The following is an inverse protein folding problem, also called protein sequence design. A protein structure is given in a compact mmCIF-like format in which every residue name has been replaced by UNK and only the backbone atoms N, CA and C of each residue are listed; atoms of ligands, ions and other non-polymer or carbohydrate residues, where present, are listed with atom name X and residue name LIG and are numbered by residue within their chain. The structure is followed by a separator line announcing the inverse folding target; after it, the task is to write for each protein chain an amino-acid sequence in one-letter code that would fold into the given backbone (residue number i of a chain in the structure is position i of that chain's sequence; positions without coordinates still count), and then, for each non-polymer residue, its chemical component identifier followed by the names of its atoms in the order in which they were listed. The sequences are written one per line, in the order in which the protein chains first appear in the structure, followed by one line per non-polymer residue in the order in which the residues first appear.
data_IF_322118219764
#
_entry.id   IF_322118219764
#
_cell.length_a   1.000
_cell.length_b   1.000
_cell.length_c   1.000
_cell.angle_alpha   90.00
_cell.angle_beta   90.00
_cell.angle_gamma   90.00
#
_symmetry.space_group_name_H-M   'P 1'
#
loop_
_entity.id
_entity.type
_entity.pdbx_description
1 polymer ?
#
# COMPACT_ATOMS: atom_id res chain seq x y z
N UNK A 1 -4.07 20.36 -17.08
CA UNK A 1 -3.69 19.38 -18.16
C UNK A 1 -2.48 18.66 -18.25
N UNK A 2 -2.38 17.68 -17.17
CA UNK A 2 -1.12 16.61 -17.64
C UNK A 2 -1.60 15.57 -17.94
N UNK A 3 -1.03 15.25 -19.62
CA UNK A 3 -1.95 14.11 -20.22
C UNK A 3 0.08 13.30 -20.22
N UNK A 4 -0.64 12.07 -20.18
CA UNK A 4 0.42 10.71 -19.99
C UNK A 4 1.29 9.92 -21.78
N UNK A 5 0.82 11.30 -22.91
CA UNK A 5 1.09 11.15 -24.25
C UNK A 5 2.28 11.04 -24.45
N UNK A 6 3.41 10.64 -25.00
CA UNK A 6 4.90 10.76 -25.03
C UNK A 6 4.48 12.10 -26.34
N UNK A 7 3.63 12.79 -26.91
CA UNK A 7 3.78 13.59 -27.82
C UNK A 7 3.44 14.99 -26.56
N UNK A 8 3.41 14.49 -25.01
CA UNK A 8 2.70 15.83 -25.08
C UNK A 8 3.81 16.81 -24.48
N UNK A 9 4.94 16.43 -24.20
CA UNK A 9 5.52 17.32 -24.32
C UNK A 9 6.20 18.46 -25.51
N UNK A 10 6.06 17.83 -26.57
CA UNK A 10 6.24 18.92 -27.79
C UNK A 10 5.11 19.55 -27.96
N UNK A 11 4.08 19.16 -27.48
CA UNK A 11 2.82 19.89 -27.66
C UNK A 11 2.72 20.97 -26.76
N UNK A 12 3.23 20.60 -25.48
CA UNK A 12 3.29 21.84 -24.41
C UNK A 12 4.45 23.16 -24.57
N UNK A 13 5.55 22.39 -25.09
CA UNK A 13 6.68 23.28 -25.41
C UNK A 13 6.30 24.39 -26.31
N UNK A 14 5.41 23.67 -27.36
CA UNK A 14 4.96 24.06 -28.72
C UNK A 14 3.47 25.68 -28.28
N UNK A 15 2.84 25.15 -26.77
CA UNK A 15 2.12 26.25 -25.94
C UNK A 15 2.96 26.94 -25.49
N UNK A 16 3.92 26.68 -24.64
CA UNK A 16 4.75 27.87 -23.88
C UNK A 16 5.23 28.64 -25.14
N UNK A 17 6.18 28.30 -25.98
CA UNK A 17 6.48 29.01 -27.16
C UNK A 17 5.18 30.09 -27.58
N UNK A 18 3.99 29.37 -27.86
CA UNK A 18 3.05 30.65 -28.59
C UNK A 18 2.91 31.83 -27.23
N UNK A 19 2.82 31.06 -25.91
CA UNK A 19 3.28 32.18 -25.07
C UNK A 19 4.28 33.37 -25.00
N UNK A 20 5.52 32.86 -25.62
CA UNK A 20 6.27 33.76 -25.43
C UNK A 20 6.33 35.26 -26.90
N UNK A 21 5.68 34.13 -27.91
CA UNK A 21 5.74 34.77 -29.03
C UNK A 21 4.37 35.97 -29.14
N UNK A 22 3.15 35.49 -28.32
CA UNK A 22 2.19 36.52 -28.36
C UNK A 22 2.68 37.91 -27.13
N UNK A 23 2.76 37.80 -25.74
CA UNK A 23 3.37 38.95 -25.44
C UNK A 23 4.40 38.64 -24.20
N UNK A 24 6.00 38.70 -24.27
CA UNK A 24 7.15 38.36 -24.01
C UNK A 24 6.70 38.86 -22.35
N UNK A 25 6.40 39.47 -21.73
CA UNK A 25 6.27 39.65 -20.19
C UNK A 25 4.98 39.02 -19.69
N UNK A 26 3.85 39.03 -20.16
CA UNK A 26 3.17 37.78 -20.14
C UNK A 26 3.35 36.78 -20.20
N UNK A 27 4.07 35.67 -21.60
CA UNK A 27 4.75 34.68 -20.98
C UNK A 27 5.53 34.40 -20.19
N UNK A 28 6.60 35.86 -20.14
CA UNK A 28 7.26 35.17 -19.05
C UNK A 28 7.07 34.80 -17.14
N UNK A 29 5.84 35.87 -17.10
CA UNK A 29 5.19 35.76 -15.81
C UNK A 29 4.30 33.89 -16.06
N UNK A 30 3.59 34.00 -17.04
CA UNK A 30 3.23 32.55 -17.10
C UNK A 30 4.08 31.25 -16.79
N UNK A 31 4.95 31.68 -17.73
CA UNK A 31 6.63 30.71 -17.41
C UNK A 31 6.57 30.38 -16.06
N UNK A 32 7.52 31.55 -15.55
CA UNK A 32 7.73 31.69 -14.12
C UNK A 32 6.61 30.75 -12.86
N UNK A 33 5.18 31.28 -13.34
CA UNK A 33 4.29 30.85 -12.15
C UNK A 33 3.90 29.10 -12.64
N UNK A 34 4.52 28.95 -13.95
CA UNK A 34 4.54 27.39 -14.22
C UNK A 34 5.46 26.77 -13.57
N UNK A 35 6.54 27.08 -13.57
CA UNK A 35 7.90 26.90 -13.04
C UNK A 35 7.54 26.57 -11.60
N UNK A 36 6.99 28.00 -11.09
CA UNK A 36 7.16 27.63 -9.93
C UNK A 36 5.60 26.95 -9.02
N UNK A 37 5.18 26.46 -10.35
CA UNK A 37 4.02 24.97 -9.68
C UNK A 37 4.94 23.59 -9.94
N UNK A 38 5.71 24.08 -11.13
CA UNK A 38 6.89 22.95 -11.17
C UNK A 38 7.30 22.80 -10.30
N UNK A 39 8.14 23.48 -9.49
CA UNK A 39 9.13 24.32 -8.33
C UNK A 39 8.17 23.72 -6.85
N UNK A 40 7.30 24.06 -7.14
CA UNK A 40 6.57 23.44 -5.58
C UNK A 40 6.29 22.11 -5.85
N UNK A 41 6.16 21.56 -6.65
CA UNK A 41 5.88 20.25 -7.39
C UNK A 41 7.59 19.37 -7.10
N UNK A 42 8.09 20.19 -7.11
CA UNK A 42 10.06 19.63 -7.05
C UNK A 42 10.68 19.61 -5.49
N UNK A 43 10.13 20.60 -4.83
CA UNK A 43 10.43 19.90 -3.05
C UNK A 43 10.37 18.73 -2.94
N UNK A 44 10.77 17.92 -3.49
CA UNK A 44 10.63 16.35 -3.10
C UNK A 44 11.60 15.57 -2.28
N UNK A 45 10.54 15.47 -1.28
CA UNK A 45 10.84 14.88 0.05
C UNK A 45 9.30 14.73 0.44
N UNK A 46 9.02 13.56 0.43
CA UNK A 46 7.78 12.61 1.14
C UNK A 46 6.51 14.14 1.86
N UNK A 47 7.30 14.86 2.64
CA UNK A 47 6.76 15.51 3.72
C UNK A 47 6.33 16.76 2.48
N UNK A 48 6.55 16.77 1.21
CA UNK A 48 6.04 17.88 0.18
C UNK A 48 5.16 17.92 -0.46
N UNK A 49 4.52 16.45 -0.29
CA UNK A 49 3.81 15.63 -1.23
C UNK A 49 1.99 15.93 0.28
N UNK A 50 2.63 16.23 1.21
CA UNK A 50 1.56 16.83 2.23
C UNK A 50 0.92 18.16 1.91
N UNK A 51 -0.63 18.38 2.30
CA UNK A 51 -0.96 19.78 2.51
C UNK A 51 0.05 20.42 3.79
N UNK A 52 -0.05 22.23 3.33
CA UNK A 52 1.02 22.44 4.61
C UNK A 52 0.53 22.35 5.74
N UNK A 53 -0.87 22.55 6.07
CA UNK A 53 -1.12 22.87 7.46
C UNK A 53 -0.32 21.13 8.14
N UNK A 54 -0.66 20.03 7.10
CA UNK A 54 0.05 18.75 7.28
C UNK A 54 1.23 18.14 7.93
N UNK A 55 2.17 19.27 7.21
CA UNK A 55 3.32 18.93 6.59
C UNK A 55 4.50 18.68 8.63
N UNK A 56 3.82 19.44 9.74
CA UNK A 56 4.64 19.28 11.20
C UNK A 56 3.42 18.07 11.47
N UNK A 57 2.69 17.55 11.00
CA UNK A 57 1.94 16.73 12.03
C UNK A 57 2.79 15.66 12.00
N UNK A 58 2.65 14.64 13.37
CA UNK A 58 3.57 13.31 13.75
C UNK A 58 3.34 12.40 12.54
N UNK A 59 4.62 11.93 12.04
CA UNK A 59 4.65 10.75 11.13
C UNK A 59 5.21 9.74 11.32
N UNK A 60 4.79 8.38 11.54
CA UNK A 60 5.64 7.14 11.69
C UNK A 60 6.13 6.60 10.48
N UNK A 61 7.01 6.31 9.99
CA UNK A 61 7.70 5.53 9.29
C UNK A 61 7.91 4.21 9.37
N UNK A 62 7.18 3.08 8.84
CA UNK A 62 7.99 2.04 8.81
C UNK A 62 8.54 1.26 7.69
N UNK A 63 9.68 0.71 7.95
CA UNK A 63 10.18 0.51 6.51
C UNK A 63 11.06 -0.63 6.26
N UNK A 64 11.25 -1.48 5.50
CA UNK A 64 12.52 -2.41 5.54
C UNK A 64 13.93 -2.14 5.49
N UNK A 65 15.15 -3.38 5.71
CA UNK A 65 16.11 -3.16 5.77
C UNK A 65 16.84 -3.58 4.23
N UNK A 66 16.40 -2.82 3.67
CA UNK A 66 17.25 -2.77 1.92
C UNK A 66 16.99 -1.94 1.12
N UNK A 67 18.06 -1.85 0.27
CA UNK A 67 17.70 -0.94 -1.01
C UNK A 67 17.45 0.88 -0.90
N UNK A 68 18.24 1.18 0.22
CA UNK A 68 18.25 2.69 0.42
C UNK A 68 17.57 3.43 1.26
N UNK A 69 16.64 2.82 1.02
CA UNK A 69 15.27 3.25 1.84
C UNK A 69 15.35 2.51 3.57
N UNK A 70 16.50 1.89 4.11
CA UNK A 70 16.55 1.40 5.74
C UNK A 70 16.33 2.32 6.59
N UNK A 71 16.28 1.71 7.78
CA UNK A 71 15.84 3.16 8.83
C UNK A 71 16.80 3.64 9.22
N UNK A 72 18.49 3.58 8.96
CA UNK A 72 20.01 4.00 9.26
C UNK A 72 19.53 5.06 8.43
N UNK A 73 19.24 5.01 7.12
CA UNK A 73 19.86 5.88 5.64
C UNK A 73 18.63 6.85 5.48
N UNK A 74 17.18 6.92 6.51
CA UNK A 74 16.07 7.55 6.39
C UNK A 74 16.36 8.35 7.65
N UNK A 75 16.92 7.76 8.98
CA UNK A 75 17.43 8.47 10.05
C UNK A 75 18.10 9.77 10.03
N UNK A 76 19.24 9.76 9.11
CA UNK A 76 20.18 10.38 8.83
C UNK A 76 19.52 11.36 8.24
N UNK A 77 18.59 11.49 7.01
CA UNK A 77 17.56 12.14 5.93
C UNK A 77 16.99 12.66 6.77
N UNK A 78 16.31 12.41 7.99
CA UNK A 78 15.56 13.05 8.94
C UNK A 78 16.02 13.82 9.71
N UNK A 79 17.34 13.41 9.96
CA UNK A 79 18.51 14.31 10.87
C UNK A 79 18.95 15.75 10.44
N UNK A 80 19.55 15.66 9.26
CA UNK A 80 19.99 16.20 8.09
C UNK A 80 19.05 17.36 7.84
N UNK A 81 17.67 17.22 7.71
CA UNK A 81 16.59 18.21 7.19
C UNK A 81 16.04 18.34 8.61
N UNK A 82 16.34 18.43 9.75
CA UNK A 82 15.83 18.52 11.15
C UNK A 82 13.85 18.76 11.45
N UNK A 83 13.28 17.33 10.31
CA UNK A 83 12.40 16.77 10.38
C UNK A 83 11.76 16.10 12.00
N UNK A 84 11.78 17.18 13.36
CA UNK A 84 11.40 16.33 14.36
C UNK A 84 9.99 15.83 14.65
N UNK A 85 8.99 15.88 13.69
CA UNK A 85 7.74 15.40 13.54
C UNK A 85 7.47 13.81 13.04
N UNK A 86 8.97 13.04 12.74
CA UNK A 86 8.90 12.14 11.77
C UNK A 86 9.78 11.47 12.42
N UNK A 87 9.39 9.98 13.10
CA UNK A 87 9.70 9.20 13.45
C UNK A 87 9.94 7.72 12.55
N UNK A 88 11.44 6.89 12.55
CA UNK A 88 11.48 5.91 11.37
C UNK A 88 11.61 4.78 12.39
N UNK A 89 10.66 3.70 11.62
CA UNK A 89 10.98 2.48 12.33
C UNK A 89 11.51 1.58 11.29
N UNK A 90 12.60 0.63 11.33
CA UNK A 90 12.71 -1.19 10.61
C UNK A 90 11.66 -1.67 11.21
N UNK A 91 10.56 -2.61 10.16
CA UNK A 91 10.13 -4.27 10.33
C UNK A 91 11.31 -5.09 10.30
N UNK A 92 10.98 -5.92 11.78
CA UNK A 92 11.60 -7.38 12.11
C UNK A 92 11.62 -8.10 10.76
N UNK A 93 12.71 -8.23 10.06
CA UNK A 93 13.00 -9.39 9.05
C UNK A 93 13.60 -10.57 8.97
N UNK A 94 13.32 -11.58 10.50
CA UNK A 94 14.12 -12.12 11.02
C UNK A 94 14.58 -13.88 9.72
N UNK A 95 13.98 -13.91 8.83
CA UNK A 95 14.44 -14.58 7.76
C UNK A 95 15.10 -13.92 6.65
N UNK A 96 16.23 -14.61 6.16
CA UNK A 96 17.02 -14.56 4.85
C UNK A 96 16.20 -13.84 3.87
N UNK A 97 16.57 -13.26 3.01
CA UNK A 97 15.24 -12.82 1.84
C UNK A 97 14.64 -12.32 1.74
N UNK A 98 14.11 -12.16 3.16
CA UNK A 98 12.71 -11.15 3.34
C UNK A 98 12.97 -9.93 2.84
N UNK A 99 11.57 -9.50 2.81
CA UNK A 99 11.16 -7.81 2.20
C UNK A 99 9.78 -7.55 2.83
N UNK A 100 10.21 -6.39 3.45
CA UNK A 100 8.46 -5.30 3.79
C UNK A 100 8.30 -4.79 2.80
N UNK A 101 6.84 -5.47 2.18
CA UNK A 101 6.62 -5.47 0.94
C UNK A 101 4.86 -4.20 0.82
N UNK A 102 4.72 -4.29 2.12
CA UNK A 102 2.83 -3.91 2.66
C UNK A 102 3.82 -2.05 2.47
N UNK A 103 2.56 -1.70 1.81
CA UNK A 103 2.50 -0.27 1.60
C UNK A 103 0.61 0.13 1.93
N UNK A 104 0.57 0.67 3.31
CA UNK A 104 0.04 1.36 3.68
C UNK A 104 -0.08 2.76 4.80
N UNK A 105 -0.93 3.28 4.80
CA UNK A 105 -0.97 4.61 4.45
C UNK A 105 -2.18 4.70 5.78
N UNK A 106 -2.30 4.91 7.06
CA UNK A 106 -3.28 5.22 7.88
C UNK A 106 -3.39 7.44 8.41
N UNK A 107 -4.33 7.63 7.92
CA UNK A 107 -4.58 9.13 8.30
C UNK A 107 -5.65 9.45 9.19
N UNK A 108 -5.28 10.29 9.88
CA UNK A 108 -6.05 10.95 11.51
C UNK A 108 -7.01 12.14 10.90
N UNK A 109 -8.22 12.40 10.41
CA UNK A 109 -8.75 13.80 10.49
C UNK A 109 -9.36 13.87 11.66
N UNK A 110 -9.78 15.45 11.96
CA UNK A 110 -10.58 16.16 13.09
C UNK A 110 -12.15 15.22 13.44
N UNK A 111 -12.64 14.08 12.35
CA UNK A 111 -13.83 13.59 12.50
C UNK A 111 -13.54 11.84 12.65
N UNK A 112 -12.02 11.41 12.07
CA UNK A 112 -12.01 9.77 11.47
C UNK A 112 -10.92 9.80 11.01
N UNK A 113 -10.75 8.08 10.88
CA UNK A 113 -9.86 7.47 10.08
C UNK A 113 -9.93 7.41 9.14
N UNK A 114 -8.75 7.28 7.87
CA UNK A 114 -8.97 7.28 6.51
C UNK A 114 -7.71 6.13 6.56
N UNK A 115 -7.38 5.00 6.05
CA UNK A 115 -6.66 3.62 5.77
C UNK A 115 -6.81 3.77 4.23
N UNK A 116 -5.64 3.40 3.64
CA UNK A 116 -5.07 3.25 2.31
C UNK A 116 -4.49 2.22 2.29
N UNK A 117 -4.91 1.23 1.58
CA UNK A 117 -3.53 0.14 1.19
C UNK A 117 -3.53 -0.04 -0.66
N UNK A 118 -1.90 0.27 -0.65
CA UNK A 118 -1.27 0.70 -2.11
C UNK A 118 -0.68 -0.49 -2.68
N UNK A 119 -0.51 0.00 -4.43
CA UNK A 119 0.62 -0.88 -4.42
C UNK A 119 1.99 -0.09 -5.10
N UNK A 120 1.81 0.79 -4.38
CA UNK A 120 2.89 2.21 -5.12
C UNK A 120 3.90 2.35 -3.83
N UNK A 121 5.21 2.43 -4.15
CA UNK A 121 6.23 2.55 -3.33
C UNK A 121 5.80 4.09 -2.88
N UNK A 122 6.45 4.75 -1.83
CA UNK A 122 6.14 6.23 -1.97
C UNK A 122 7.81 7.03 -2.68
N UNK A 123 7.80 6.56 -4.08
CA UNK A 123 8.46 7.28 -4.68
C UNK A 123 8.43 7.63 -6.35
N UNK A 124 8.66 8.90 -6.79
CA UNK A 124 7.99 9.92 -8.17
C UNK A 124 7.17 8.50 -9.25
N UNK A 125 8.10 7.95 -9.81
CA UNK A 125 8.57 6.66 -10.49
C UNK A 125 7.32 5.64 -10.43
N UNK A 126 6.79 5.60 -9.47
CA UNK A 126 5.40 4.49 -8.94
C UNK A 126 4.13 5.50 -9.55
N UNK A 127 3.96 6.68 -9.29
CA UNK A 127 2.95 7.90 -8.96
C UNK A 127 3.18 8.44 -10.63
N UNK A 128 3.80 8.51 -11.30
CA UNK A 128 4.14 8.44 -12.90
C UNK A 128 3.50 7.86 -13.84
N UNK A 129 4.54 6.29 -13.66
CA UNK A 129 4.34 5.85 -15.27
C UNK A 129 3.93 4.54 -14.82
N UNK A 130 3.40 3.91 -14.35
CA UNK A 130 2.92 2.78 -13.40
C UNK A 130 1.59 2.54 -13.46
N UNK A 131 0.55 1.60 -13.73
CA UNK A 131 -0.75 1.22 -13.14
C UNK A 131 -0.41 1.15 -11.65
N UNK A 132 -0.84 1.31 -11.01
CA UNK A 132 -1.16 1.55 -9.21
C UNK A 132 -2.45 1.22 -8.63
N UNK A 133 -2.57 0.30 -7.69
CA UNK A 133 -4.18 0.29 -7.23
C UNK A 133 -3.76 0.98 -5.39
N UNK A 134 -5.30 1.27 -5.22
CA UNK A 134 -5.48 2.07 -4.03
C UNK A 134 -7.31 1.23 -3.66
N UNK A 135 -6.86 0.55 -2.02
CA UNK A 135 -8.25 0.13 -1.34
C UNK A 135 -8.29 1.05 -0.43
N UNK A 136 -9.43 2.22 -0.10
CA UNK A 136 -9.94 2.97 0.32
C UNK A 136 -10.63 2.67 1.76
N UNK A 137 -10.42 2.51 3.04
CA UNK A 137 -11.30 2.51 3.52
C UNK A 137 -11.52 3.99 4.62
N UNK A 138 -12.84 4.03 5.44
CA UNK A 138 -13.02 5.15 6.54
C UNK A 138 -13.97 4.87 7.69
N UNK A 139 -13.81 5.92 8.31
CA UNK A 139 -14.96 5.55 9.78
C UNK A 139 -15.14 6.79 10.25
N UNK A 140 -16.02 7.07 11.35
CA UNK A 140 -15.91 8.26 11.91
C UNK A 140 -15.27 7.50 13.32
N UNK A 141 -14.78 8.69 14.20
CA UNK A 141 -14.62 8.04 15.53
C UNK A 141 -15.42 7.88 16.32
N UNK A 142 -15.45 7.08 17.50
CA UNK A 142 -16.91 6.51 17.83
C UNK A 142 -17.04 8.18 19.20
N UNK A 143 -18.41 7.78 20.09
CA UNK A 143 -18.45 8.97 20.98
C UNK A 143 -17.98 8.52 22.44
N UNK A 144 -16.83 9.32 23.23
CA UNK A 144 -16.72 8.92 24.67
C UNK A 144 -17.66 7.97 25.02
N UNK A 145 -17.30 6.59 25.26
CA UNK A 145 -17.79 5.39 26.21
C UNK A 145 -18.13 4.37 25.11
N UNK A 146 -17.97 4.67 23.68
CA UNK A 146 -18.37 3.69 22.68
C UNK A 146 -17.11 2.97 22.38
N UNK A 147 -17.35 1.84 22.38
CA UNK A 147 -15.82 1.07 22.19
C UNK A 147 -16.29 0.46 20.82
N UNK A 148 -15.51 0.36 19.22
CA UNK A 148 -15.87 -0.49 18.58
C UNK A 148 -15.84 -1.87 18.67
N UNK A 149 -16.74 -3.08 18.41
CA UNK A 149 -16.44 -4.34 18.85
C UNK A 149 -15.51 -4.82 17.37
N UNK A 150 -13.94 -4.75 17.90
CA UNK A 150 -12.82 -5.81 17.04
C UNK A 150 -13.35 -6.74 16.23
N UNK A 151 -13.90 -6.54 15.09
CA UNK A 151 -14.16 -7.65 14.10
C UNK A 151 -14.08 -7.53 12.60
N UNK A 152 -13.92 -7.95 11.78
CA UNK A 152 -13.73 -8.01 10.62
C UNK A 152 -12.18 -7.11 9.95
N UNK A 153 -12.84 -6.34 9.27
CA UNK A 153 -11.57 -5.26 8.84
C UNK A 153 -10.83 -4.76 9.79
N UNK A 154 -11.45 -4.28 10.86
CA UNK A 154 -10.50 -3.28 11.84
C UNK A 154 -9.85 -4.86 12.56
N UNK A 155 -10.26 -5.89 13.24
CA UNK A 155 -9.61 -6.48 14.00
C UNK A 155 -8.45 -7.41 12.82
N UNK A 156 -8.83 -7.46 11.65
CA UNK A 156 -7.33 -7.65 10.69
C UNK A 156 -6.52 -7.09 10.85
N UNK A 157 -7.00 -5.73 10.48
CA UNK A 157 -5.53 -4.43 10.90
C UNK A 157 -4.88 -4.19 12.46
N UNK A 158 -5.46 -4.20 13.25
CA UNK A 158 -5.17 -4.33 14.87
C UNK A 158 -4.28 -5.88 14.70
N UNK A 159 -4.49 -7.16 14.83
CA UNK A 159 -3.39 -8.09 14.81
C UNK A 159 -2.38 -7.98 13.52
N UNK A 160 -2.31 -7.35 11.83
CA UNK A 160 -1.50 -7.14 11.17
C UNK A 160 -0.66 -5.83 12.10
N UNK A 161 -1.26 -4.98 12.29
CA UNK A 161 0.06 -3.87 12.45
C UNK A 161 0.39 -4.55 14.27
N UNK A 162 0.21 -5.40 15.27
CA UNK A 162 0.22 -5.73 16.27
C UNK A 162 1.65 -6.94 16.01
N UNK A 163 1.92 -7.57 14.66
CA UNK A 163 3.03 -8.35 14.68
C UNK A 163 4.25 -7.46 14.46
N UNK A 164 4.05 -6.12 14.02
CA UNK A 164 5.44 -4.94 14.58
C UNK A 164 6.09 -5.04 15.62
N UNK A 165 5.73 -5.40 16.52
CA UNK A 165 6.09 -5.38 18.13
C UNK A 165 6.85 -3.87 18.20
N UNK A 166 5.72 -2.58 17.99
CA UNK A 166 6.68 -1.03 17.36
C UNK A 166 5.45 -0.52 18.62
N UNK A 167 6.28 -0.14 19.50
CA UNK A 167 5.10 0.83 20.58
C UNK A 167 4.48 2.11 19.95
N UNK A 168 5.54 2.85 19.00
CA UNK A 168 4.55 3.96 17.98
C UNK A 168 3.49 2.98 17.00
N UNK A 169 3.28 1.91 17.11
CA UNK A 169 2.13 2.15 16.60
C UNK A 169 1.22 1.12 17.17
N UNK A 170 1.03 1.86 18.61
CA UNK A 170 -0.08 1.49 19.49
C UNK A 170 -0.73 2.46 19.62
N UNK A 171 -0.35 3.38 19.56
CA UNK A 171 -1.65 4.96 18.85
C UNK A 171 -2.41 4.68 18.06
N UNK A 172 -1.66 4.26 16.82
CA UNK A 172 -2.39 3.74 15.52
C UNK A 172 -3.64 2.89 15.73
N UNK A 173 -2.95 1.76 16.70
CA UNK A 173 -4.11 0.56 16.96
C UNK A 173 -5.23 0.94 17.82
N UNK A 174 -5.13 1.84 18.63
CA UNK A 174 -6.13 2.63 19.59
C UNK A 174 -6.92 3.28 18.77
N UNK A 175 -6.18 4.00 17.45
CA UNK A 175 -7.48 5.07 16.81
C UNK A 175 -8.34 3.78 16.11
N UNK A 176 -7.32 2.85 15.52
CA UNK A 176 -8.63 1.87 14.98
C UNK A 176 -9.85 1.37 15.56
N UNK A 177 -9.47 1.03 16.97
CA UNK A 177 -10.12 0.43 18.05
C UNK A 177 -11.40 1.65 18.39
N UNK A 178 -11.21 2.50 18.13
CA UNK A 178 -11.73 3.70 18.78
C UNK A 178 -12.71 4.40 17.47
N UNK A 179 -12.41 3.20 16.27
CA UNK A 179 -13.10 3.86 14.66
C UNK A 179 -14.38 2.65 14.49
N UNK A 180 -15.15 3.52 13.95
CA UNK A 180 -16.58 2.38 13.27
C UNK A 180 -15.96 2.04 12.04
N UNK A 181 -15.96 0.96 11.88
CA UNK A 181 -15.23 0.26 10.86
C UNK A 181 -16.65 -0.58 10.50
N UNK A 182 -17.43 -0.92 10.92
CA UNK A 182 -18.50 -1.43 10.91
C UNK A 182 -19.23 -1.90 9.59
N UNK A 183 -18.92 -0.74 8.37
CA UNK A 183 -19.64 -1.13 6.91
C UNK A 183 -19.40 -1.72 5.94
N UNK A 184 -17.21 -1.66 6.76
CA UNK A 184 -16.48 -2.32 6.01
C UNK A 184 -16.44 -3.49 5.99
N UNK A 185 -17.54 -4.59 4.58
CA UNK A 185 -17.32 -5.82 4.86
C UNK A 185 -16.22 -6.70 4.61
N UNK A 186 -15.09 -6.26 3.71
CA UNK A 186 -14.37 -6.42 3.13
C UNK A 186 -13.20 -7.58 4.56
N UNK A 187 -12.34 -7.74 3.81
CA UNK A 187 -11.57 -8.58 4.97
C UNK A 187 -9.71 -8.51 4.68
N UNK A 188 -8.50 -8.26 5.64
CA UNK A 188 -7.29 -7.76 5.28
C UNK A 188 -6.40 -9.54 4.73
N UNK A 189 -6.04 -10.04 4.29
CA UNK A 189 -5.07 -10.81 4.26
C UNK A 189 -3.38 -10.92 3.80
N UNK A 190 -2.91 -10.82 5.02
CA UNK A 190 -1.29 -9.98 5.30
C UNK A 190 -0.66 -11.47 5.09
N UNK A 191 0.58 -10.92 5.56
CA UNK A 191 1.16 -11.95 5.69
C UNK A 191 3.22 -10.96 6.68
N UNK A 192 3.53 -12.04 7.40
CA UNK A 192 4.41 -11.73 8.85
C UNK A 192 5.74 -12.78 8.45
N UNK A 193 7.01 -12.63 8.49
CA UNK A 193 7.85 -13.27 8.22
C UNK A 193 8.28 -14.35 9.45
N UNK A 194 8.43 -15.42 9.32
CA UNK A 194 8.42 -16.93 10.09
C UNK A 194 7.38 -18.32 9.97
N UNK A 195 8.43 -18.84 10.57
CA UNK A 195 7.87 -20.39 10.76
C UNK A 195 6.74 -20.41 11.35
N UNK A 196 5.44 -20.37 10.95
CA UNK A 196 4.05 -20.50 12.09
C UNK A 196 3.59 -21.80 12.12
N UNK A 197 3.18 -23.05 13.04
CA UNK A 197 2.32 -24.19 13.09
C UNK A 197 0.97 -23.11 13.12
N UNK A 198 -0.17 -24.35 12.95
CA UNK A 198 -1.37 -24.18 12.99
C UNK A 198 -1.63 -23.91 14.80
N UNK A 199 -2.53 -23.03 15.75
CA UNK A 199 -3.60 -22.52 14.81
C UNK A 199 -2.88 -20.51 14.01
N UNK A 200 -1.17 -20.57 14.28
CA UNK A 200 -1.35 -19.13 13.78
C UNK A 200 -0.84 -19.52 12.38
N UNK A 201 -0.37 -20.28 11.75
CA UNK A 201 -0.32 -20.23 10.42
C UNK A 201 -1.40 -19.88 9.62
N UNK A 202 -2.60 -20.07 10.28
CA UNK A 202 -3.97 -20.05 9.40
C UNK A 202 -4.73 -18.59 9.67
N UNK A 203 -3.88 -17.52 10.30
CA UNK A 203 -3.44 -16.07 10.57
C UNK A 203 -3.42 -15.34 8.91
N UNK A 204 -1.88 -15.95 8.57
CA UNK A 204 -0.86 -15.31 7.63
C UNK A 204 -1.53 -15.95 6.24
N UNK A 205 -1.33 -14.95 5.30
CA UNK A 205 -0.93 -15.57 3.83
C UNK A 205 -1.89 -16.06 3.31
N UNK A 206 -1.60 -17.29 2.18
CA UNK A 206 -2.44 -18.34 1.51
C UNK A 206 -3.40 -18.46 2.56
N UNK A 207 -2.78 -19.41 3.87
CA UNK A 207 -3.67 -20.27 4.64
C UNK A 207 -4.63 -19.74 4.90
N UNK A 208 -4.47 -18.22 5.48
CA UNK A 208 -5.19 -17.05 6.05
C UNK A 208 -6.30 -16.91 5.02
N UNK A 209 -6.21 -16.52 3.60
CA UNK A 209 -7.31 -16.70 2.46
C UNK A 209 -7.91 -17.73 2.36
N UNK A 210 -7.33 -19.08 2.48
CA UNK A 210 -8.19 -20.23 2.25
C UNK A 210 -9.43 -20.33 2.90
N UNK A 211 -9.41 -20.03 4.23
CA UNK A 211 -10.58 -20.01 5.48
C UNK A 211 -11.51 -18.91 4.85
N UNK A 212 -10.83 -17.89 4.55
CA UNK A 212 -12.18 -16.79 4.19
C UNK A 212 -12.69 -17.13 2.91
N UNK A 213 -12.27 -17.89 2.13
CA UNK A 213 -13.00 -18.79 1.26
C UNK A 213 -13.48 -20.25 1.01
N UNK A 214 -13.09 -20.48 2.28
CA UNK A 214 -14.32 -21.88 2.52
C UNK A 214 -15.67 -21.72 2.22
N UNK A 215 -15.97 -20.62 2.81
CA UNK A 215 -17.73 -20.76 3.28
C UNK A 215 -18.39 -20.11 1.76
N UNK A 216 -17.62 -20.35 1.17
CA UNK A 216 -18.04 -19.64 -0.69
C UNK A 216 -18.38 -20.61 -1.41
N UNK A 217 -19.91 -20.27 -1.98
CA UNK A 217 -20.52 -21.29 -2.55
C UNK A 217 -19.72 -21.75 -3.42
N UNK A 218 -20.41 -23.53 -4.24
CA UNK A 218 -19.48 -23.91 -4.97
C UNK A 218 -20.29 -23.62 -6.44
N UNK A 219 -19.14 -23.17 -7.50
CA UNK A 219 -19.71 -22.50 -8.75
C UNK A 219 -20.15 -23.71 -9.10
N UNK A 220 -21.57 -23.82 -10.02
CA UNK A 220 -21.93 -24.09 -11.03
C UNK A 220 -21.47 -25.10 -12.04
N UNK A 221 -21.74 -26.24 -12.31
CA UNK A 221 -20.50 -27.55 -13.11
C UNK A 221 -20.33 -26.84 -14.57
N UNK A 222 -21.09 -26.06 -15.42
CA UNK A 222 -21.47 -25.69 -16.58
C UNK A 222 -20.22 -23.99 -16.47
N UNK A 223 -20.17 -23.64 -14.97
CA UNK A 223 -19.35 -21.89 -14.84
C UNK A 223 -17.96 -22.49 -15.35
N UNK A 224 -17.60 -21.69 -16.02
CA UNK A 224 -15.82 -21.59 -16.50
C UNK A 224 -14.91 -21.75 -15.12
N UNK A 225 -14.42 -22.55 -14.62
CA UNK A 225 -13.64 -22.27 -13.33
C UNK A 225 -11.88 -22.06 -13.64
N UNK A 226 -12.20 -20.71 -13.17
CA UNK A 226 -10.49 -20.13 -13.72
C UNK A 226 -10.32 -19.24 -12.46
N UNK A 227 -8.89 -19.73 -12.46
CA UNK A 227 -7.68 -18.48 -11.57
C UNK A 227 -7.37 -17.64 -11.98
N UNK A 228 -7.45 -16.61 -11.89
CA UNK A 228 -6.35 -15.21 -12.65
C UNK A 228 -5.39 -14.62 -10.99
N UNK A 229 -4.26 -15.09 -11.56
CA UNK A 229 -2.88 -14.14 -10.86
C UNK A 229 -2.17 -12.92 -11.86
N UNK A 230 -2.41 -12.12 -11.18
CA UNK A 230 -1.59 -11.05 -11.75
C UNK A 230 -0.79 -10.10 -10.83
N UNK A 231 0.86 -10.34 -11.43
CA UNK A 231 1.70 -10.07 -10.62
C UNK A 231 2.83 -9.10 -11.42
N UNK A 232 3.44 -7.93 -10.55
CA UNK A 232 4.55 -7.73 -11.16
C UNK A 232 6.33 -8.20 -11.22
N UNK A 233 6.10 -9.25 -10.53
CA UNK A 233 6.83 -10.64 -10.21
C UNK A 233 6.86 -11.70 -10.12
N UNK A 234 7.34 -12.47 -9.80
CA UNK A 234 7.65 -14.40 -9.34
C UNK A 234 8.35 -14.25 -8.83
N UNK A 235 8.27 -15.01 -8.20
CA UNK A 235 9.71 -15.96 -7.16
C UNK A 235 9.65 -17.32 -8.18
N UNK A 236 11.12 -17.72 -7.53
CA UNK A 236 11.31 -19.28 -7.61
C UNK A 236 9.90 -20.25 -6.82
N UNK A 237 8.96 -21.11 -7.93
CA UNK A 237 8.11 -21.82 -7.34
C UNK A 237 8.53 -23.18 -7.09
N UNK A 238 9.79 -23.84 -7.41
CA UNK A 238 10.31 -25.17 -7.81
C UNK A 238 10.23 -25.52 -8.80
N UNK A 239 10.93 -26.80 -9.21
CA UNK A 239 11.53 -27.16 -10.54
C UNK A 239 10.07 -27.66 -11.39
N UNK A 240 8.73 -28.06 -10.60
CA UNK A 240 7.45 -28.47 -11.39
C UNK A 240 6.54 -27.79 -10.60
N UNK A 241 4.98 -27.58 -11.29
CA UNK A 241 4.07 -26.92 -10.75
C UNK A 241 3.42 -27.56 -9.34
N UNK A 242 4.00 -29.06 -9.07
CA UNK A 242 3.29 -29.96 -8.21
C UNK A 242 4.09 -29.58 -7.18
N UNK A 243 5.06 -28.72 -7.00
CA UNK A 243 6.37 -28.42 -5.99
C UNK A 243 5.63 -27.32 -5.08
N UNK A 244 4.96 -26.71 -5.49
CA UNK A 244 4.04 -25.61 -4.21
C UNK A 244 3.15 -24.99 -4.68
N UNK A 245 3.24 -24.50 -6.52
CA UNK A 245 1.81 -23.74 -7.35
C UNK A 245 0.60 -24.52 -7.16
N UNK A 246 0.52 -25.62 -7.27
CA UNK A 246 -0.36 -26.55 -7.30
C UNK A 246 -0.88 -27.28 -5.74
N UNK A 247 -0.22 -27.93 -5.10
CA UNK A 247 -0.87 -28.32 -4.02
C UNK A 247 -0.93 -27.43 -3.24
N UNK A 248 -0.67 -26.13 -2.77
CA UNK A 248 -0.45 -25.54 -1.85
C UNK A 248 -1.28 -24.00 -2.09
N UNK A 249 -0.55 -23.42 -2.99
CA UNK A 249 -1.22 -22.05 -3.41
C UNK A 249 -2.45 -21.73 -4.08
N UNK A 250 -2.91 -22.91 -5.24
CA UNK A 250 -4.44 -22.97 -5.76
C UNK A 250 -5.34 -23.73 -4.71
N UNK A 251 -4.73 -24.98 -3.77
CA UNK A 251 -6.00 -25.53 -3.20
C UNK A 251 -6.22 -24.43 -1.95
N UNK A 252 -5.10 -23.59 -1.49
CA UNK A 252 -5.95 -22.27 -0.57
C UNK A 252 -6.93 -21.34 -1.67
N UNK A 253 -6.21 -21.00 -2.90
CA UNK A 253 -7.22 -20.61 -3.66
C UNK A 253 -8.77 -20.68 -4.02
N UNK A 254 -8.76 -22.19 -3.57
CA UNK A 254 -10.17 -23.11 -3.49
C UNK A 254 -10.73 -23.22 -2.13
N UNK A 255 -10.50 -22.18 -1.18
CA UNK A 255 -10.96 -22.35 -0.39
C UNK A 255 -10.42 -23.66 0.50
N UNK A 256 -9.53 -23.78 0.63
CA UNK A 256 -9.29 -25.65 0.98
C UNK A 256 -10.25 -26.90 0.49
N UNK A 257 -10.83 -26.71 -0.62
CA UNK A 257 -11.57 -27.70 -0.91
C UNK A 257 -11.15 -28.90 -2.69
N UNK A 258 -11.32 -29.65 -2.27
CA UNK A 258 -11.03 -30.45 -3.57
C UNK A 258 -10.51 -30.18 -5.00
N UNK A 259 -9.62 -30.96 -5.39
CA UNK A 259 -9.06 -30.18 -6.55
C UNK A 259 -9.91 -30.24 -8.06
N UNK A 260 -9.90 -29.60 -8.64
CA UNK A 260 -10.82 -29.71 -9.74
C UNK A 260 -10.38 -28.54 -10.91
N UNK A 261 -9.58 -27.55 -10.93
CA UNK A 261 -9.14 -26.42 -11.22
C UNK A 261 -8.00 -26.37 -11.76
N UNK A 262 -8.22 -25.16 -12.73
CA UNK A 262 -6.67 -24.20 -13.52
C UNK A 262 -6.24 -23.37 -13.39
N UNK A 263 -5.06 -23.27 -12.77
CA UNK A 263 -4.53 -21.87 -12.50
C UNK A 263 -3.92 -21.24 -13.65
N UNK A 264 -4.19 -19.82 -14.27
CA UNK A 264 -3.60 -19.23 -15.07
C UNK A 264 -2.68 -17.94 -14.52
N UNK A 265 -1.57 -17.87 -14.80
CA UNK A 265 -1.18 -16.09 -14.22
C UNK A 265 -0.32 -15.50 -14.99
N UNK A 266 -0.69 -14.58 -14.94
CA UNK A 266 0.14 -13.48 -16.34
C UNK A 266 0.89 -12.35 -15.44
N UNK A 267 2.23 -12.90 -15.57
CA UNK A 267 3.58 -11.66 -15.20
C UNK A 267 3.35 -10.09 -16.19
N UNK A 268 3.53 -9.16 -16.14
CA UNK A 268 3.78 -8.38 -16.59
C UNK A 268 4.76 -7.63 -16.18
N UNK A 269 6.05 -7.92 -17.00
CA UNK A 269 7.52 -7.36 -16.45
C UNK A 269 7.39 -5.53 -17.17
#
# INVERSE_FOLDING_TARGET
MISTYINSEEMFESVLEGYRNYNAKQGAAVIKKLDEIRLRGRKRDMTGQYPAPCRQSPMVLVVGEKMGSDKRSLQQEISANKWSNVSVHGARLPLPFGTHHTKLSIFESETGLHIIVSTANLVEGDWDQKTQCFYYASGPFLNSGSVATEKGFSKDLCDYLSEYHLSDLTYWIDRIKNCDLSDISDRLVFSVPGYHQVPRLNKFGHPSLAQLLRNRPVPEQSARRLFLAQCSSIGSLGAKRETWLLPQFLHSLQGAKEPGLVLKYVCYR
#
